data_IF_510290778018
#
_entry.id   IF_510290778018
#
_cell.length_a   1.000
_cell.length_b   1.000
_cell.length_c   1.000
_cell.angle_alpha   90.00
_cell.angle_beta   90.00
_cell.angle_gamma   90.00
#
_symmetry.space_group_name_H-M   'P 1'
#
loop_
_entity.id
_entity.type
_entity.pdbx_description
1 polymer ?
#
# COMPACT_ATOMS: atom_id res chain seq x y z
N UNK A 1 7.80 -8.75 -22.26
CA UNK A 1 7.36 -9.98 -22.44
C UNK A 1 6.61 -10.28 -20.86
N UNK A 2 5.40 -10.79 -21.46
CA UNK A 2 4.17 -10.79 -19.93
C UNK A 2 5.10 -12.38 -19.53
N UNK A 3 4.41 -12.34 -18.33
CA UNK A 3 4.48 -13.34 -17.15
C UNK A 3 3.85 -14.43 -18.39
N UNK A 4 4.33 -15.69 -18.17
CA UNK A 4 3.70 -17.13 -18.21
C UNK A 4 2.93 -17.75 -17.46
N UNK A 5 2.01 -18.14 -17.12
CA UNK A 5 1.09 -18.58 -16.01
C UNK A 5 1.33 -19.97 -16.14
N UNK A 6 1.76 -21.09 -14.99
CA UNK A 6 1.26 -22.36 -15.60
C UNK A 6 0.60 -23.10 -14.34
N UNK A 7 -0.74 -23.55 -14.54
CA UNK A 7 -1.31 -24.45 -13.48
C UNK A 7 -1.32 -26.26 -13.81
N UNK A 8 -0.99 -26.74 -12.73
CA UNK A 8 -0.89 -28.19 -13.10
C UNK A 8 -1.90 -28.97 -12.13
N UNK A 9 -1.66 -30.16 -11.51
CA UNK A 9 -2.96 -30.78 -10.79
C UNK A 9 -2.16 -29.94 -9.10
N UNK A 10 -1.13 -30.15 -8.85
CA UNK A 10 -0.60 -29.89 -7.25
C UNK A 10 -0.46 -28.39 -6.96
N UNK A 11 -0.14 -27.26 -7.97
CA UNK A 11 0.42 -25.82 -8.25
C UNK A 11 0.44 -25.34 -9.23
N UNK A 12 0.92 -24.07 -9.02
CA UNK A 12 1.33 -23.30 -10.19
C UNK A 12 2.69 -22.25 -9.98
N UNK A 13 2.92 -22.11 -11.05
CA UNK A 13 4.48 -21.49 -11.39
C UNK A 13 4.82 -20.68 -12.43
N UNK A 14 4.70 -19.16 -12.09
CA UNK A 14 4.75 -18.23 -13.13
C UNK A 14 6.39 -17.97 -13.42
N UNK A 15 6.80 -18.22 -15.03
CA UNK A 15 8.19 -18.38 -15.42
C UNK A 15 7.95 -16.50 -16.34
N UNK A 16 9.25 -16.55 -16.57
CA UNK A 16 9.69 -15.44 -17.39
C UNK A 16 10.36 -15.79 -18.61
N UNK A 17 9.29 -15.41 -19.63
CA UNK A 17 9.83 -16.07 -20.97
C UNK A 17 11.05 -15.11 -21.65
N UNK A 18 11.49 -14.08 -20.81
CA UNK A 18 12.81 -13.45 -21.42
C UNK A 18 13.79 -13.84 -20.54
N UNK A 19 13.86 -14.33 -19.97
CA UNK A 19 14.54 -14.53 -18.90
C UNK A 19 14.87 -16.42 -18.57
N UNK A 20 14.05 -17.00 -18.88
CA UNK A 20 13.67 -18.59 -18.78
C UNK A 20 13.72 -19.08 -17.61
N UNK A 21 13.12 -18.35 -16.85
CA UNK A 21 13.42 -18.47 -15.31
C UNK A 21 12.41 -18.78 -14.46
N UNK A 22 11.56 -19.36 -13.43
CA UNK A 22 10.52 -19.28 -12.29
C UNK A 22 10.48 -18.18 -11.81
N UNK A 23 9.42 -16.87 -12.01
CA UNK A 23 9.77 -15.86 -11.15
C UNK A 23 8.96 -16.08 -9.63
N UNK A 24 8.01 -17.18 -9.35
CA UNK A 24 7.45 -17.62 -8.62
C UNK A 24 6.55 -19.16 -8.47
N UNK A 25 6.44 -19.47 -7.23
CA UNK A 25 5.69 -20.94 -7.28
C UNK A 25 4.90 -21.22 -6.25
N UNK A 26 3.81 -21.87 -6.14
CA UNK A 26 3.26 -22.38 -4.75
C UNK A 26 2.33 -23.33 -5.24
N UNK A 27 2.26 -23.94 -4.05
CA UNK A 27 0.86 -25.25 -4.02
C UNK A 27 -0.16 -24.88 -3.73
N UNK A 28 -1.17 -25.76 -4.30
CA UNK A 28 -2.30 -25.78 -4.13
C UNK A 28 -2.50 -26.90 -2.95
N UNK A 29 -3.21 -26.20 -2.05
CA UNK A 29 -3.84 -26.92 -0.49
C UNK A 29 -4.25 -27.85 -0.41
N UNK A 30 -4.94 -28.58 -1.91
CA UNK A 30 -5.36 -29.81 -2.28
C UNK A 30 -5.32 -30.04 -3.37
N UNK A 31 -4.62 -31.39 -4.60
CA UNK A 31 -4.98 -31.02 -5.68
C UNK A 31 -6.02 -30.98 -6.61
N UNK A 32 -5.80 -30.55 -7.35
CA UNK A 32 -7.15 -30.18 -8.63
C UNK A 32 -7.63 -31.76 -9.11
N UNK A 33 -8.78 -31.96 -8.89
CA UNK A 33 -9.66 -32.56 -9.12
C UNK A 33 -10.02 -32.59 -11.35
N UNK A 34 -9.64 -31.15 -11.54
CA UNK A 34 -9.86 -30.99 -13.00
C UNK A 34 -8.98 -30.04 -13.46
N UNK A 35 -8.68 -30.11 -14.65
CA UNK A 35 -8.09 -28.84 -15.37
C UNK A 35 -8.25 -27.44 -14.44
N UNK A 36 -7.19 -26.71 -13.73
CA UNK A 36 -7.40 -24.91 -13.41
C UNK A 36 -7.99 -24.14 -14.52
N UNK A 37 -9.07 -23.51 -14.05
CA UNK A 37 -9.66 -22.59 -14.82
C UNK A 37 -9.06 -21.14 -14.80
N UNK A 38 -8.48 -21.03 -15.57
CA UNK A 38 -7.56 -19.48 -16.48
C UNK A 38 -8.68 -17.96 -16.21
N UNK A 39 -8.75 -17.18 -15.70
CA UNK A 39 -9.60 -16.38 -15.87
C UNK A 39 -9.24 -14.52 -14.88
N UNK A 40 -9.85 -14.08 -15.07
CA UNK A 40 -9.75 -12.81 -14.26
C UNK A 40 -10.71 -12.50 -13.39
N UNK A 41 -10.69 -13.13 -11.95
CA UNK A 41 -11.10 -13.45 -10.86
C UNK A 41 -11.93 -12.19 -10.01
N UNK A 42 -11.03 -11.02 -10.15
CA UNK A 42 -11.13 -9.68 -9.39
C UNK A 42 -11.06 -8.17 -10.51
N UNK A 43 -11.46 -8.58 -11.89
CA UNK A 43 -11.02 -7.49 -12.71
C UNK A 43 -10.07 -6.48 -12.96
N UNK A 44 -8.63 -6.82 -12.73
CA UNK A 44 -7.55 -6.27 -12.64
C UNK A 44 -7.42 -6.56 -13.51
N UNK A 45 -7.32 -7.67 -15.17
CA UNK A 45 -6.42 -7.65 -16.08
C UNK A 45 -5.83 -8.69 -16.09
N UNK A 46 -5.38 -8.81 -15.38
CA UNK A 46 -4.67 -10.55 -14.81
C UNK A 46 -5.42 -11.59 -14.46
N UNK A 47 -4.53 -12.23 -15.06
CA UNK A 47 -5.20 -13.98 -15.11
C UNK A 47 -4.73 -14.66 -13.92
N UNK A 48 -5.56 -14.72 -12.94
CA UNK A 48 -6.02 -15.63 -11.85
C UNK A 48 -6.20 -17.27 -11.98
N UNK A 49 -6.54 -17.65 -11.07
CA UNK A 49 -6.87 -19.19 -10.93
C UNK A 49 -7.92 -19.66 -10.05
N UNK A 50 -8.71 -20.45 -10.39
CA UNK A 50 -9.82 -21.38 -10.26
C UNK A 50 -9.16 -22.77 -9.98
N UNK A 51 -8.74 -23.22 -8.38
CA UNK A 51 -9.43 -24.33 -8.45
C UNK A 51 -9.96 -25.22 -8.00
N UNK A 52 -10.39 -26.25 -8.34
CA UNK A 52 -11.57 -27.31 -7.69
C UNK A 52 -10.94 -28.73 -6.92
N UNK A 53 -10.75 -28.92 -5.85
CA UNK A 53 -10.64 -29.91 -4.97
C UNK A 53 -11.63 -30.29 -4.53
N UNK A 54 -11.64 -31.82 -3.92
CA UNK A 54 -12.42 -32.48 -3.50
C UNK A 54 -13.81 -32.13 -2.90
N UNK A 55 -12.93 -31.29 -2.00
CA UNK A 55 -13.72 -30.21 -0.80
C UNK A 55 -13.94 -29.17 -0.91
N UNK A 56 -13.83 -28.10 -2.18
CA UNK A 56 -13.55 -27.03 -2.20
C UNK A 56 -13.21 -26.37 -3.69
N UNK A 57 -13.52 -25.07 -3.72
CA UNK A 57 -13.03 -23.91 -4.35
C UNK A 57 -12.44 -23.00 -4.21
N UNK A 58 -11.10 -23.22 -4.64
CA UNK A 58 -10.07 -22.53 -4.15
C UNK A 58 -9.53 -21.16 -5.19
N UNK A 59 -9.93 -20.15 -5.15
CA UNK A 59 -9.65 -18.80 -6.19
C UNK A 59 -7.44 -18.23 -5.53
N UNK A 60 -7.17 -18.12 -6.58
CA UNK A 60 -5.83 -18.03 -6.76
C UNK A 60 -5.97 -16.74 -7.03
N UNK A 61 -5.66 -15.32 -6.45
CA UNK A 61 -5.58 -14.23 -7.09
C UNK A 61 -3.94 -13.57 -7.11
N UNK A 62 -3.37 -13.68 -8.65
CA UNK A 62 -1.77 -13.54 -9.04
C UNK A 62 -1.77 -11.63 -8.90
N UNK A 63 -1.27 -11.10 -8.28
CA UNK A 63 -0.61 -9.63 -8.25
C UNK A 63 0.47 -9.89 -8.97
N UNK A 64 1.00 -9.40 -10.07
CA UNK A 64 2.10 -8.89 -10.83
C UNK A 64 2.96 -7.79 -9.80
N UNK A 65 3.69 -7.61 -9.70
CA UNK A 65 4.37 -6.48 -8.52
C UNK A 65 4.49 -5.07 -9.45
N UNK A 66 4.64 -5.03 -10.72
CA UNK A 66 4.81 -4.01 -11.13
C UNK A 66 3.62 -3.23 -11.00
N UNK A 67 2.93 -4.02 -10.94
CA UNK A 67 1.20 -2.76 -10.72
C UNK A 67 0.79 -2.22 -8.98
N UNK A 68 1.76 -2.79 -8.78
CA UNK A 68 1.58 -2.49 -6.91
C UNK A 68 2.35 -1.13 -6.51
N UNK A 69 2.53 -0.44 -7.88
CA UNK A 69 3.54 1.12 -7.61
C UNK A 69 2.27 2.37 -7.92
N UNK A 70 1.18 1.97 -7.65
CA UNK A 70 0.12 2.61 -8.35
C UNK A 70 -0.28 3.85 -7.05
N UNK A 71 0.16 2.97 -5.67
CA UNK A 71 -0.28 3.58 -4.51
C UNK A 71 0.83 4.05 -3.24
N UNK A 72 1.95 4.63 -3.71
CA UNK A 72 3.11 4.80 -2.91
C UNK A 72 3.34 6.31 -2.92
N UNK A 73 3.06 6.85 -3.98
CA UNK A 73 2.61 8.06 -3.78
C UNK A 73 1.73 9.04 -2.93
N UNK A 74 0.33 8.05 -2.86
CA UNK A 74 -0.49 8.65 -2.36
C UNK A 74 -0.34 8.27 -0.87
N UNK A 75 0.53 7.64 -0.63
CA UNK A 75 0.95 7.04 0.90
C UNK A 75 2.13 8.41 1.53
N UNK A 76 2.72 8.67 0.89
CA UNK A 76 3.61 10.18 0.84
C UNK A 76 2.96 11.04 1.28
N UNK A 77 2.23 11.16 0.18
CA UNK A 77 1.42 12.51 0.46
C UNK A 77 0.24 12.86 1.82
N UNK A 78 -0.40 11.46 2.07
CA UNK A 78 -0.86 11.41 3.29
C UNK A 78 0.16 11.85 4.19
N UNK A 79 0.87 11.27 3.99
CA UNK A 79 2.19 11.46 5.34
C UNK A 79 2.95 12.96 5.49
N UNK A 80 3.08 13.38 4.37
CA UNK A 80 3.38 14.75 4.46
C UNK A 80 1.94 15.55 4.47
N UNK A 81 0.67 15.36 4.72
CA UNK A 81 -0.33 16.00 5.11
C UNK A 81 -0.37 16.31 6.49
N UNK A 82 -0.61 14.89 7.33
CA UNK A 82 -0.53 15.10 8.59
C UNK A 82 1.29 15.36 9.19
N UNK A 83 2.44 15.73 8.65
CA UNK A 83 3.57 16.12 8.89
C UNK A 83 3.01 17.66 9.34
N UNK A 84 2.18 17.87 7.98
CA UNK A 84 2.32 19.82 7.76
C UNK A 84 0.95 20.20 8.80
N UNK A 85 0.02 19.50 9.12
CA UNK A 85 -0.73 19.84 9.65
C UNK A 85 0.02 19.55 11.55
N UNK A 86 0.76 18.82 11.68
CA UNK A 86 1.25 19.00 13.03
C UNK A 86 2.71 20.51 13.23
N UNK A 87 3.08 20.49 12.30
CA UNK A 87 3.92 21.45 12.20
C UNK A 87 3.54 22.96 12.23
N UNK A 88 2.01 23.27 11.32
CA UNK A 88 1.38 24.08 11.62
C UNK A 88 0.96 24.25 13.02
N UNK A 89 0.16 23.52 13.27
CA UNK A 89 -0.46 23.20 14.82
C UNK A 89 0.77 23.73 15.89
N UNK A 90 1.97 23.49 16.06
CA UNK A 90 3.22 23.62 17.03
C UNK A 90 3.22 25.37 16.70
N UNK A 91 3.71 25.88 15.23
CA UNK A 91 4.05 27.13 14.86
C UNK A 91 3.08 28.47 15.64
N UNK A 92 1.54 27.50 15.39
CA UNK A 92 0.31 28.71 15.71
C UNK A 92 0.53 28.41 17.33
N UNK A 93 0.98 27.32 18.17
CA UNK A 93 0.91 27.56 19.14
C UNK A 93 1.90 28.60 20.27
N UNK A 94 3.35 28.46 19.10
CA UNK A 94 4.88 29.03 19.65
C UNK A 94 3.95 30.84 19.58
N UNK A 95 3.62 31.36 18.80
CA UNK A 95 2.71 32.71 18.03
C UNK A 95 1.85 32.96 18.91
N UNK A 96 1.10 32.44 19.85
CA UNK A 96 0.16 32.93 20.97
C UNK A 96 0.67 33.16 22.30
N UNK A 97 2.28 33.01 22.53
CA UNK A 97 2.98 33.27 23.73
C UNK A 97 2.96 34.94 23.86
N UNK A 98 3.75 35.49 22.83
CA UNK A 98 4.09 36.49 22.87
C UNK A 98 3.54 37.67 22.47
N UNK A 99 2.33 38.00 23.65
CA UNK A 99 1.92 39.27 24.11
C UNK A 99 3.22 40.22 25.26
N UNK A 100 3.85 40.93 24.51
CA UNK A 100 4.59 41.89 25.53
C UNK A 100 3.72 42.50 26.39
N UNK A 101 3.75 42.33 27.80
CA UNK A 101 3.29 43.33 28.43
C UNK A 101 3.48 44.84 28.61
N UNK A 102 3.47 45.56 28.06
CA UNK A 102 3.69 47.53 27.58
C UNK A 102 3.19 47.86 28.58
N UNK A 103 3.00 47.99 30.20
CA UNK A 103 2.69 48.92 31.17
C UNK A 103 3.79 49.30 32.22
N UNK A 104 4.60 50.59 31.50
CA UNK A 104 3.99 51.73 31.85
C UNK A 104 4.77 52.20 32.91
N UNK A 105 6.54 52.81 32.54
CA UNK A 105 7.11 53.98 34.07
C UNK A 105 6.44 54.74 34.18
N UNK A 106 5.50 55.12 35.19
CA UNK A 106 4.98 56.22 35.87
C UNK A 106 5.76 56.58 37.06
N UNK A 107 6.62 57.87 36.75
CA UNK A 107 7.70 58.51 37.54
C UNK A 107 7.29 59.16 38.61
N UNK A 108 7.71 58.61 39.94
CA UNK A 108 6.86 59.09 41.17
C UNK A 108 7.94 60.33 41.29
N UNK A 109 7.45 61.35 40.67
CA UNK A 109 7.81 63.43 41.06
C UNK A 109 7.88 63.10 42.33
N UNK A 110 9.14 63.84 43.27
CA UNK A 110 9.30 64.25 44.32
C UNK A 110 8.14 65.19 45.07
N UNK A 111 7.85 65.66 46.14
CA UNK A 111 7.15 66.04 46.97
C UNK A 111 7.03 65.09 48.57
N UNK A 112 7.59 65.54 49.79
CA UNK A 112 8.48 66.75 50.45
C UNK A 112 9.42 66.15 51.16
#
# INVERSE_FOLDING_TARGET
>A
ARPILLAGEDGMALLSPKYGRILTSTKFPQSSIMQPILTDLNGDGVTDILVISQDAIWGFIVELQYFRHRNILNRIMVGLLFAGIAFAAIVNHTSSSSHPQSTTILGKRSTD
#
